data_IF_518147399629
#
_entry.id   IF_518147399629
#
_cell.length_a   1.000
_cell.length_b   1.000
_cell.length_c   1.000
_cell.angle_alpha   90.00
_cell.angle_beta   90.00
_cell.angle_gamma   90.00
#
_symmetry.space_group_name_H-M   'P 1'
#
loop_
_entity.id
_entity.type
_entity.pdbx_description
1 polymer ?
#
# COMPACT_ATOMS: atom_id res chain seq x y z
N UNK A 1 2.12 21.42 17.09
CA UNK A 1 0.79 21.87 16.13
C UNK A 1 1.59 20.80 15.06
N UNK A 2 0.15 19.64 14.95
CA UNK A 2 0.40 18.27 13.96
C UNK A 2 1.54 18.97 12.65
N UNK A 3 1.41 19.48 11.83
CA UNK A 3 2.10 20.04 10.38
C UNK A 3 3.14 21.10 10.93
N UNK A 4 3.99 21.01 11.50
CA UNK A 4 5.08 21.97 12.03
C UNK A 4 6.33 20.80 12.41
N UNK A 5 7.53 21.21 12.05
CA UNK A 5 8.81 21.39 12.71
C UNK A 5 9.55 22.05 13.52
N UNK A 6 10.01 21.68 14.40
CA UNK A 6 11.17 22.75 14.56
C UNK A 6 12.17 23.48 13.91
N UNK A 7 12.90 24.38 13.78
CA UNK A 7 13.74 24.61 12.66
C UNK A 7 14.94 23.96 12.60
N UNK A 8 15.22 23.53 13.81
CA UNK A 8 16.32 22.88 14.39
C UNK A 8 16.01 21.46 14.71
N UNK A 9 15.92 20.62 13.41
CA UNK A 9 15.12 18.53 13.97
C UNK A 9 16.42 18.46 15.05
N UNK A 10 15.47 17.51 15.83
CA UNK A 10 16.39 16.73 16.83
C UNK A 10 17.87 16.09 16.09
N UNK A 11 18.60 15.58 17.24
CA UNK A 11 19.76 15.36 16.37
C UNK A 11 19.43 13.90 15.81
N UNK A 12 19.56 12.81 14.85
CA UNK A 12 19.37 11.55 14.44
C UNK A 12 20.73 10.77 14.98
N UNK A 13 20.62 9.31 15.50
CA UNK A 13 21.42 8.63 16.36
C UNK A 13 21.35 7.63 15.48
N UNK A 14 22.22 7.00 14.90
CA UNK A 14 22.41 5.31 14.53
C UNK A 14 23.28 4.71 15.34
N UNK A 15 22.75 3.21 16.10
CA UNK A 15 23.37 2.36 16.88
C UNK A 15 24.29 1.71 16.13
N UNK A 16 25.55 0.93 16.59
CA UNK A 16 26.13 0.49 15.79
C UNK A 16 25.70 -0.95 15.57
N UNK A 17 26.27 -1.30 14.30
CA UNK A 17 25.92 -3.06 14.11
C UNK A 17 25.37 -4.35 14.63
N UNK A 18 26.43 -4.17 16.02
CA UNK A 18 26.30 -5.00 17.10
C UNK A 18 25.43 -4.80 17.92
N UNK A 19 25.17 -3.11 18.49
CA UNK A 19 24.27 -3.00 19.11
C UNK A 19 22.51 -3.47 18.65
N UNK A 20 22.57 -3.13 17.30
CA UNK A 20 21.66 -3.13 16.41
C UNK A 20 20.92 -4.90 16.86
N UNK A 21 22.02 -5.64 16.38
CA UNK A 21 21.80 -7.09 16.42
C UNK A 21 21.45 -7.68 17.61
N UNK A 22 22.40 -6.83 18.90
CA UNK A 22 21.59 -7.26 20.31
C UNK A 22 20.50 -6.94 20.20
N UNK A 23 19.95 -5.79 20.02
CA UNK A 23 18.59 -5.55 20.24
C UNK A 23 17.53 -6.11 19.87
N UNK A 24 17.75 -6.84 18.02
CA UNK A 24 17.36 -7.52 17.33
C UNK A 24 16.88 -9.10 18.18
N UNK A 25 17.73 -9.34 18.94
CA UNK A 25 17.72 -10.63 19.56
C UNK A 25 16.59 -10.71 20.72
N UNK A 26 16.91 -9.48 21.30
CA UNK A 26 15.98 -9.07 22.70
C UNK A 26 14.63 -8.89 22.18
N UNK A 27 14.65 -8.15 21.04
CA UNK A 27 13.26 -7.75 20.25
C UNK A 27 12.47 -9.20 19.71
N UNK A 28 13.39 -10.36 19.21
CA UNK A 28 12.78 -11.81 18.91
C UNK A 28 12.49 -12.59 20.05
N UNK A 29 13.41 -12.43 21.67
CA UNK A 29 12.39 -13.09 22.94
C UNK A 29 11.25 -12.18 23.23
N UNK A 30 11.11 -11.12 22.64
CA UNK A 30 10.03 -10.43 23.62
C UNK A 30 8.94 -10.94 21.81
N UNK A 31 8.87 -10.95 20.75
CA UNK A 31 8.30 -11.60 19.65
C UNK A 31 7.50 -12.77 19.94
N UNK A 32 8.24 -13.75 20.61
CA UNK A 32 7.95 -15.22 20.58
C UNK A 32 7.56 -15.48 22.10
N UNK A 33 7.21 -14.80 22.89
CA UNK A 33 6.56 -14.27 24.09
C UNK A 33 5.79 -14.43 23.73
N UNK A 34 5.45 -13.53 23.57
CA UNK A 34 4.06 -12.06 23.00
C UNK A 34 2.77 -13.34 22.12
N UNK A 35 1.38 -12.63 23.05
CA UNK A 35 0.35 -13.32 22.87
C UNK A 35 -0.33 -12.27 21.70
N UNK A 36 -0.24 -11.12 22.02
CA UNK A 36 -0.90 -10.21 21.06
C UNK A 36 0.05 -9.06 20.92
N UNK A 37 0.98 -9.50 19.84
CA UNK A 37 2.10 -8.30 19.13
C UNK A 37 1.27 -7.53 17.58
N UNK A 38 1.49 -5.75 18.54
CA UNK A 38 1.31 -4.97 17.57
C UNK A 38 2.42 -4.46 16.65
N UNK A 39 1.92 -3.61 15.76
CA UNK A 39 2.95 -2.94 15.26
C UNK A 39 2.39 -1.38 14.60
N UNK A 40 3.24 -0.28 15.18
CA UNK A 40 2.39 0.82 14.70
C UNK A 40 3.63 1.46 13.82
N UNK A 41 3.00 2.77 12.73
CA UNK A 41 4.01 2.63 11.40
C UNK A 41 4.09 4.12 11.23
N UNK A 42 5.51 4.99 11.38
CA UNK A 42 4.88 6.39 10.51
C UNK A 42 6.55 5.94 9.34
N UNK A 43 6.59 7.66 8.62
CA UNK A 43 7.06 7.59 7.62
C UNK A 43 8.42 7.47 6.89
N UNK A 44 9.20 7.20 8.19
CA UNK A 44 10.55 6.24 8.22
C UNK A 44 10.43 4.72 8.17
N UNK A 45 9.53 4.15 7.96
CA UNK A 45 9.39 2.15 7.52
C UNK A 45 9.74 2.83 5.79
N UNK A 46 9.14 3.93 5.22
CA UNK A 46 9.00 3.99 3.66
C UNK A 46 9.99 4.80 2.86
N UNK A 47 11.12 5.32 3.97
CA UNK A 47 12.54 6.52 3.43
C UNK A 47 13.13 5.27 2.45
N UNK A 48 13.31 4.20 2.63
CA UNK A 48 14.02 3.58 1.92
C UNK A 48 13.52 2.97 0.53
N UNK A 49 11.94 3.55 0.56
CA UNK A 49 11.56 3.24 -0.95
C UNK A 49 11.52 5.21 -1.85
N UNK A 50 12.71 6.17 -1.12
CA UNK A 50 12.89 7.04 -2.02
C UNK A 50 11.79 7.98 -1.56
N UNK A 51 10.12 7.75 0.12
CA UNK A 51 9.67 8.59 0.07
C UNK A 51 10.28 9.63 1.11
N UNK A 52 10.17 10.79 1.25
CA UNK A 52 10.20 11.75 1.95
C UNK A 52 9.67 11.09 3.33
N UNK A 53 10.26 11.44 4.86
CA UNK A 53 10.12 11.64 5.92
C UNK A 53 9.43 13.39 5.67
N UNK A 54 8.66 13.14 7.29
CA UNK A 54 8.42 15.09 7.48
C UNK A 54 9.10 16.10 8.38
N UNK A 55 9.85 15.04 9.12
CA UNK A 55 10.55 15.67 10.89
C UNK A 55 12.39 15.32 10.87
N UNK A 56 12.98 14.77 9.52
CA UNK A 56 13.62 14.22 9.79
C UNK A 56 14.75 15.56 9.29
N UNK A 57 16.28 15.33 9.03
CA UNK A 57 16.51 16.85 8.51
C UNK A 57 16.10 16.64 7.50
N UNK A 58 15.96 16.34 6.38
CA UNK A 58 15.38 16.16 5.40
C UNK A 58 13.84 16.41 5.09
N UNK A 59 13.42 16.41 6.09
CA UNK A 59 11.98 16.10 6.46
C UNK A 59 10.75 17.07 5.49
N UNK A 60 10.06 17.22 5.24
CA UNK A 60 9.36 17.94 5.01
C UNK A 60 8.78 19.19 4.97
N UNK A 61 8.61 18.84 6.66
CA UNK A 61 8.13 20.08 7.69
C UNK A 61 9.27 20.81 7.66
N UNK A 62 10.31 20.27 8.27
CA UNK A 62 11.91 20.46 8.66
C UNK A 62 12.16 21.47 7.41
N UNK A 63 12.50 21.18 5.95
CA UNK A 63 12.41 21.93 4.87
C UNK A 63 11.77 23.08 5.31
N UNK A 64 10.26 23.10 5.20
CA UNK A 64 9.92 24.39 5.27
C UNK A 64 9.40 25.33 6.50
N UNK A 65 9.75 24.74 7.34
CA UNK A 65 10.59 25.69 8.73
C UNK A 65 11.61 26.33 8.71
N UNK A 66 12.67 26.30 7.70
CA UNK A 66 14.03 26.58 7.31
C UNK A 66 13.55 27.41 6.40
N UNK A 67 12.89 26.98 5.63
CA UNK A 67 12.22 28.50 4.09
C UNK A 67 12.93 27.48 3.01
N UNK A 68 13.59 26.22 3.20
CA UNK A 68 14.79 25.31 2.03
C UNK A 68 13.76 24.43 1.13
N UNK A 69 13.94 24.25 0.22
CA UNK A 69 13.65 23.68 -0.51
C UNK A 69 14.33 22.26 -1.02
N UNK A 70 13.52 20.81 -1.11
CA UNK A 70 14.13 19.69 -1.23
C UNK A 70 15.20 19.52 -2.67
N UNK A 71 16.34 19.26 -2.16
CA UNK A 71 17.40 19.32 -3.53
C UNK A 71 17.39 17.99 -4.24
N UNK A 72 17.09 16.76 -4.04
CA UNK A 72 16.88 15.73 -4.76
C UNK A 72 15.23 15.59 -4.82
N UNK A 73 14.94 14.57 -6.02
CA UNK A 73 14.08 14.91 -6.20
C UNK A 73 13.20 12.90 -6.05
N UNK A 74 12.18 13.55 -4.51
CA UNK A 74 11.63 12.30 -4.25
C UNK A 74 10.90 11.30 -5.57
N UNK A 75 10.68 9.94 -4.69
CA UNK A 75 10.07 9.00 -5.27
C UNK A 75 8.33 9.10 -5.51
N UNK A 76 7.83 9.38 -6.23
CA UNK A 76 6.65 9.39 -6.39
C UNK A 76 5.93 8.40 -5.34
N UNK A 77 5.12 8.38 -4.64
CA UNK A 77 4.51 7.39 -3.78
C UNK A 77 3.75 6.01 -4.72
N UNK A 78 3.27 6.37 -5.87
CA UNK A 78 2.53 5.31 -6.82
C UNK A 78 3.91 4.69 -7.67
N UNK A 79 5.37 5.11 -7.53
CA UNK A 79 6.59 3.89 -7.81
C UNK A 79 7.06 3.63 -7.13
N UNK A 80 6.85 3.89 -5.72
CA UNK A 80 7.87 3.02 -5.01
C UNK A 80 7.55 2.30 -4.51
N UNK A 81 8.33 1.34 -4.38
CA UNK A 81 8.45 -0.13 -4.09
C UNK A 81 8.34 -0.30 -2.79
N UNK A 82 7.30 -1.62 -2.00
CA UNK A 82 7.40 -1.64 -0.83
C UNK A 82 8.51 -2.21 -0.06
N UNK A 83 9.47 -1.64 1.23
CA UNK A 83 10.75 -1.87 1.82
C UNK A 83 10.75 -3.18 1.79
N UNK A 84 11.98 -3.48 2.43
CA UNK A 84 11.98 -5.08 3.27
C UNK A 84 10.77 -4.86 4.57
N UNK A 85 10.90 -3.98 5.05
CA UNK A 85 10.38 -3.64 6.39
C UNK A 85 8.24 -3.90 6.15
N UNK A 86 8.06 -3.62 4.70
CA UNK A 86 6.75 -3.98 4.68
C UNK A 86 6.64 -5.11 4.30
N UNK A 87 7.70 -5.61 3.54
CA UNK A 87 7.80 -7.28 3.08
C UNK A 87 7.95 -7.72 4.49
N UNK A 88 8.13 -7.55 5.62
CA UNK A 88 8.38 -8.36 6.67
C UNK A 88 7.22 -8.47 7.32
N UNK A 89 6.53 -7.12 7.44
CA UNK A 89 5.34 -7.48 8.26
C UNK A 89 4.26 -8.13 7.62
N UNK A 90 4.21 -8.13 6.40
CA UNK A 90 3.26 -9.33 5.25
C UNK A 90 3.41 -10.21 6.16
N UNK A 91 4.79 -10.76 6.17
CA UNK A 91 5.41 -12.17 6.21
C UNK A 91 4.67 -12.75 7.75
N UNK A 92 5.11 -11.34 8.54
CA UNK A 92 5.31 -11.79 9.97
C UNK A 92 2.87 -11.99 10.36
N UNK A 93 2.56 -11.19 9.51
CA UNK A 93 1.24 -11.33 9.50
C UNK A 93 0.60 -12.93 8.66
N UNK A 94 1.35 -12.60 7.85
CA UNK A 94 0.66 -14.45 6.79
C UNK A 94 0.80 -15.41 8.10
N UNK A 95 2.11 -15.58 8.70
CA UNK A 95 2.34 -16.41 9.79
C UNK A 95 1.72 -16.23 11.39
N UNK A 96 0.66 -15.23 11.45
CA UNK A 96 -0.06 -14.80 12.10
C UNK A 96 0.61 -14.51 13.44
N UNK A 97 1.75 -14.11 13.47
CA UNK A 97 2.45 -13.35 14.50
C UNK A 97 2.47 -12.18 14.94
N UNK A 98 2.22 -11.16 13.84
CA UNK A 98 1.75 -9.71 13.75
C UNK A 98 0.17 -9.74 13.66
N UNK A 99 -0.35 -9.34 14.92
CA UNK A 99 -1.74 -9.61 15.39
C UNK A 99 -2.64 -8.13 14.70
N UNK A 100 -1.95 -7.22 14.71
CA UNK A 100 -2.74 -6.00 14.25
C UNK A 100 -1.60 -4.76 13.41
N UNK A 101 -1.49 -3.91 12.70
CA UNK A 101 -0.74 -3.14 12.27
C UNK A 101 -1.91 -1.56 12.29
N UNK A 102 -1.22 -0.95 12.91
CA UNK A 102 -1.10 0.44 12.84
C UNK A 102 -0.59 1.53 12.00
N UNK A 103 -1.02 1.97 10.80
CA UNK A 103 -0.02 3.45 10.28
C UNK A 103 -1.06 4.70 10.02
N UNK A 104 0.58 5.54 10.01
CA UNK A 104 0.03 6.60 10.05
C UNK A 104 0.41 7.24 8.95
N UNK A 105 0.95 6.91 8.00
CA UNK A 105 1.24 6.75 6.68
C UNK A 105 0.09 6.49 5.07
N UNK A 106 0.53 7.77 4.30
CA UNK A 106 -0.69 7.51 2.95
C UNK A 106 -0.29 7.33 1.98
N UNK A 107 1.15 6.55 2.02
CA UNK A 107 1.65 6.37 0.71
C UNK A 107 1.30 4.78 -0.01
N UNK A 108 0.50 4.16 0.55
CA UNK A 108 -0.37 3.25 0.01
C UNK A 108 0.60 1.71 0.15
N UNK A 109 1.86 1.86 0.26
CA UNK A 109 2.72 0.66 0.63
C UNK A 109 2.43 -0.43 2.18
N UNK A 110 1.75 -0.39 2.82
CA UNK A 110 1.02 -1.43 3.67
C UNK A 110 0.28 -2.24 2.20
N UNK A 111 -0.41 -1.54 2.31
CA UNK A 111 -1.60 -2.38 1.10
C UNK A 111 -1.39 -3.15 0.37
N UNK A 112 -0.45 -2.19 -0.62
CA UNK A 112 0.48 -2.75 -1.82
C UNK A 112 1.55 -3.55 -1.72
N UNK A 113 1.69 -3.80 -0.10
CA UNK A 113 2.79 -5.99 0.20
C UNK A 113 1.89 -6.41 0.58
N UNK A 114 0.48 -6.58 0.29
CA UNK A 114 -0.11 -7.40 0.56
C UNK A 114 -0.81 -7.18 1.89
N UNK A 115 -0.44 -6.40 2.89
CA UNK A 115 -1.31 -6.34 4.27
C UNK A 115 -2.40 -6.43 4.05
N UNK A 116 -3.40 -7.32 4.67
CA UNK A 116 -5.40 -7.33 4.60
C UNK A 116 -5.72 -6.42 5.29
N UNK A 117 -6.78 -5.48 4.55
CA UNK A 117 -7.14 -4.41 4.63
C UNK A 117 -8.34 -4.81 6.25
N UNK A 118 -8.44 -5.79 6.66
CA UNK A 118 -8.74 -5.84 8.24
C UNK A 118 -7.79 -6.02 9.09
N UNK A 119 -6.52 -6.65 9.03
CA UNK A 119 -5.80 -6.25 9.63
C UNK A 119 -4.63 -4.95 9.75
N UNK A 120 -5.39 -3.61 9.17
CA UNK A 120 -4.66 -2.84 9.05
C UNK A 120 -5.61 -1.60 9.96
N UNK A 121 -5.37 -0.29 10.32
CA UNK A 121 -5.75 0.70 10.33
C UNK A 121 -4.97 1.79 9.75
N UNK A 122 -5.26 2.63 8.67
CA UNK A 122 -5.09 3.33 7.95
C UNK A 122 -5.54 4.75 8.67
N UNK A 123 -4.57 5.29 9.72
CA UNK A 123 -5.53 6.58 10.49
C UNK A 123 -5.35 8.30 10.06
N UNK A 124 -4.35 8.00 9.20
CA UNK A 124 -4.55 8.74 8.34
C UNK A 124 -4.67 8.53 6.90
N UNK A 125 -5.65 7.71 6.36
CA UNK A 125 -5.95 7.10 5.48
C UNK A 125 -4.98 6.77 4.59
N UNK A 126 -5.23 6.75 3.23
CA UNK A 126 -4.07 6.53 1.66
C UNK A 126 -4.21 7.27 0.39
N UNK A 127 -3.34 7.75 0.01
CA UNK A 127 -3.52 8.36 -1.05
C UNK A 127 -3.75 7.67 -2.34
N UNK A 128 -3.98 6.14 -2.79
CA UNK A 128 -4.59 5.13 -3.69
C UNK A 128 -5.93 4.88 -3.20
N UNK A 129 -6.36 5.14 -1.93
CA UNK A 129 -7.92 4.41 -1.79
C UNK A 129 -8.68 5.47 -2.31
N UNK A 130 -10.19 5.19 -2.51
CA UNK A 130 -11.62 5.25 -2.48
C UNK A 130 -12.24 4.61 -1.94
N UNK A 131 -13.22 4.84 -1.55
CA UNK A 131 -14.45 4.56 -0.67
C UNK A 131 -15.50 4.69 -1.30
N UNK A 132 -16.61 4.09 -1.21
CA UNK A 132 -18.32 4.06 -1.82
C UNK A 132 -18.87 3.96 -0.62
N UNK A 133 -19.13 5.44 0.41
CA UNK A 133 -20.41 5.29 1.36
C UNK A 133 -21.44 4.79 1.14
N UNK A 134 -22.07 4.33 -0.01
CA UNK A 134 -22.98 4.09 0.05
C UNK A 134 -23.42 2.41 0.26
N UNK A 135 -22.33 1.78 -0.11
CA UNK A 135 -22.23 0.42 -0.38
C UNK A 135 -21.16 -0.33 0.51
N UNK A 136 -19.96 0.57 0.98
CA UNK A 136 -19.12 0.11 1.77
C UNK A 136 -17.73 -0.30 0.41
N UNK A 137 -18.06 -0.63 -0.69
CA UNK A 137 -16.70 -0.84 -1.99
C UNK A 137 -15.45 0.00 -1.37
N UNK A 138 -14.46 -0.36 -1.32
CA UNK A 138 -12.93 0.01 -1.44
C UNK A 138 -12.41 -0.06 -2.55
N UNK A 139 -11.64 0.42 -3.28
CA UNK A 139 -11.14 0.68 -4.30
C UNK A 139 -9.58 0.79 -3.98
N UNK A 140 -8.48 0.21 -4.60
CA UNK A 140 -7.64 0.72 -4.82
C UNK A 140 -6.74 0.90 -5.67
N UNK A 141 -6.19 2.06 -5.87
CA UNK A 141 -6.06 2.70 -7.29
C UNK A 141 -4.30 2.12 -7.87
N UNK A 142 -4.40 2.62 -9.14
CA UNK A 142 -3.29 2.92 -9.39
C UNK A 142 -2.45 4.18 -9.76
N UNK A 143 -3.58 5.32 -9.77
CA UNK A 143 -2.75 6.18 -9.16
C UNK A 143 -3.42 6.96 -8.16
N UNK A 144 -3.08 8.60 -8.04
CA UNK A 144 -3.38 9.56 -7.13
C UNK A 144 -5.21 9.92 -6.69
N UNK A 145 -5.41 9.17 -5.84
CA UNK A 145 -6.92 8.78 -5.82
C UNK A 145 -7.57 10.13 -4.56
N UNK A 146 -6.72 10.78 -4.73
CA UNK A 146 -7.33 12.12 -3.82
C UNK A 146 -7.85 13.10 -4.52
N UNK A 147 -9.17 13.36 -3.46
CA UNK A 147 -9.88 14.60 -4.39
C UNK A 147 -9.30 15.81 -4.53
N UNK A 148 -9.64 16.86 -5.37
CA UNK A 148 -9.20 17.85 -5.96
C UNK A 148 -10.20 18.94 -4.83
N UNK A 149 -9.47 19.65 -4.09
CA UNK A 149 -10.44 20.78 -2.99
C UNK A 149 -11.19 21.59 -4.20
N UNK A 150 -12.19 21.18 -5.18
CA UNK A 150 -13.32 22.09 -5.41
C UNK A 150 -13.92 22.94 -4.63
N UNK A 151 -14.53 22.70 -3.52
CA UNK A 151 -15.03 23.58 -3.00
C UNK A 151 -14.58 24.22 -1.42
N UNK A 152 -14.18 22.84 -0.69
CA UNK A 152 -13.42 23.03 0.89
C UNK A 152 -12.20 21.79 0.86
N UNK A 153 -11.08 22.11 1.56
CA UNK A 153 -10.41 20.88 1.97
C UNK A 153 -11.14 20.10 2.58
N UNK A 154 -12.26 19.89 3.00
CA UNK A 154 -13.17 18.50 3.73
C UNK A 154 -13.96 17.83 2.59
N UNK A 155 -13.92 18.73 1.30
CA UNK A 155 -14.70 17.62 0.01
C UNK A 155 -14.07 16.46 -0.24
N UNK A 156 -13.87 15.65 0.32
CA UNK A 156 -13.08 14.32 -0.22
C UNK A 156 -14.00 13.33 -1.32
N UNK A 157 -15.05 14.25 -2.45
CA UNK A 157 -15.96 13.59 -3.24
C UNK A 157 -14.55 13.82 -4.66
N UNK A 158 -14.38 12.24 -4.88
CA UNK A 158 -13.08 12.36 -5.87
C UNK A 158 -14.01 12.58 -7.58
N UNK A 159 -14.91 12.58 -7.50
CA UNK A 159 -15.64 12.70 -9.08
C UNK A 159 -15.97 11.79 -9.57
N UNK A 160 -15.49 10.56 -9.38
CA UNK A 160 -15.80 9.08 -10.13
C UNK A 160 -17.05 8.94 -8.94
N UNK A 161 -17.56 7.70 -9.87
CA UNK A 161 -18.71 6.42 -9.41
C UNK A 161 -18.10 5.20 -9.10
N UNK A 162 -19.15 4.74 -7.92
CA UNK A 162 -18.88 3.11 -7.66
C UNK A 162 -19.34 2.41 -8.84
N UNK A 163 -18.27 1.27 -9.34
CA UNK A 163 -18.77 0.46 -10.63
C UNK A 163 -19.94 -0.57 -10.08
N UNK A 164 -19.83 -0.47 -8.74
CA UNK A 164 -21.12 -1.50 -7.97
C UNK A 164 -22.20 -1.39 -8.09
N UNK A 165 -22.48 0.30 -7.59
CA UNK A 165 -24.05 0.67 -6.85
C UNK A 165 -23.94 2.12 -8.01
N UNK A 166 -23.13 2.65 -8.13
CA UNK A 166 -23.04 3.75 -8.98
C UNK A 166 -22.88 5.25 -7.53
N UNK A 167 -22.85 4.71 -6.78
CA UNK A 167 -22.46 5.49 -5.77
C UNK A 167 -21.42 6.77 -6.01
N UNK A 168 -21.32 8.09 -5.53
CA UNK A 168 -20.04 8.85 -5.30
C UNK A 168 -18.87 7.99 -4.37
N UNK A 169 -17.79 8.26 -5.49
CA UNK A 169 -16.43 7.58 -4.22
C UNK A 169 -15.76 9.07 -3.89
N UNK A 170 -15.71 8.53 -2.77
CA UNK A 170 -14.87 9.70 -1.91
C UNK A 170 -13.47 9.18 -1.33
N UNK A 171 -12.15 9.76 -1.33
CA UNK A 171 -10.74 9.90 -1.04
C UNK A 171 -10.74 9.07 0.61
N UNK A 172 -9.92 8.48 1.11
CA UNK A 172 -9.75 8.02 2.31
C UNK A 172 -8.87 9.27 2.63
N UNK A 173 -8.17 9.86 2.21
CA UNK A 173 -7.04 10.88 3.19
C UNK A 173 -7.48 11.84 4.34
N UNK A 174 -6.96 11.89 5.44
CA UNK A 174 -7.37 12.82 6.75
C UNK A 174 -6.54 14.01 6.79
N UNK A 175 -7.40 15.23 6.23
CA UNK A 175 -6.33 16.81 6.53
C UNK A 175 -6.79 16.71 7.84
N UNK A 176 -5.42 17.40 8.37
CA UNK A 176 -4.85 18.38 9.46
C UNK A 176 -6.50 19.24 9.96
N UNK A 177 -6.58 18.81 11.06
CA UNK A 177 -8.15 19.59 11.86
C UNK A 177 -9.50 18.59 11.49
N UNK A 178 -9.37 17.91 10.36
CA UNK A 178 -10.66 16.39 10.75
C UNK A 178 -9.75 15.87 11.64
N UNK A 179 -10.99 14.70 12.23
CA UNK A 179 -10.90 13.94 12.90
C UNK A 179 -10.68 12.83 12.46
N UNK A 180 -10.03 11.46 12.88
CA UNK A 180 -9.46 10.41 12.15
C UNK A 180 -10.65 9.10 12.45
N UNK A 181 -10.75 8.52 11.25
CA UNK A 181 -11.85 7.56 11.64
C UNK A 181 -11.74 6.77 12.28
N UNK A 182 -13.54 6.70 12.36
CA UNK A 182 -13.80 6.92 14.09
C UNK A 182 -13.45 4.93 13.85
N UNK A 183 -14.05 4.22 13.17
CA UNK A 183 -13.53 2.84 12.88
C UNK A 183 -12.45 2.11 13.34
N UNK A 184 -11.81 2.73 12.14
CA UNK A 184 -10.18 2.40 12.32
C UNK A 184 -9.07 2.94 13.47
N UNK A 185 -9.67 3.94 13.92
CA UNK A 185 -9.21 4.57 15.38
C UNK A 185 -9.61 4.12 16.66
N UNK A 186 -11.19 3.51 16.44
CA UNK A 186 -11.53 2.24 17.54
C UNK A 186 -10.64 1.15 17.18
N UNK A 187 -10.51 -0.20 16.68
CA UNK A 187 -10.06 -0.99 16.38
C UNK A 187 -8.22 -0.96 16.68
N UNK A 188 -7.66 -0.03 15.95
CA UNK A 188 -6.54 0.50 16.74
C UNK A 188 -6.11 0.30 18.31
N UNK A 189 -7.05 1.00 18.93
CA UNK A 189 -7.23 1.35 20.58
C UNK A 189 -7.56 -0.30 20.89
N UNK A 190 -8.64 -0.79 20.50
CA UNK A 190 -8.96 -2.52 20.52
C UNK A 190 -7.91 -3.15 20.93
N UNK A 191 -7.14 -2.88 19.93
CA UNK A 191 -5.89 -4.04 19.80
C UNK A 191 -4.75 -3.61 20.49
N UNK A 192 -4.67 -1.84 20.33
CA UNK A 192 -3.78 -1.59 21.64
C UNK A 192 -3.85 -1.96 23.26
N UNK A 193 -5.26 -2.09 23.61
CA UNK A 193 -5.36 -2.59 24.73
C UNK A 193 -5.45 -4.26 25.11
N UNK A 194 -5.35 -4.67 24.09
CA UNK A 194 -4.69 -6.30 24.42
C UNK A 194 -3.54 -6.83 24.18
N UNK A 195 -2.44 -5.46 23.28
CA UNK A 195 -0.99 -5.73 23.33
C UNK A 195 -0.54 -6.29 24.17
N UNK A 196 0.25 -7.22 24.77
CA UNK A 196 1.66 -7.25 25.45
C UNK A 196 2.72 -6.63 24.87
N UNK A 197 2.80 -6.74 23.30
CA UNK A 197 4.26 -6.08 22.44
C UNK A 197 3.63 -4.99 21.64
N UNK A 198 3.84 -3.85 21.45
CA UNK A 198 3.81 -3.20 20.93
C UNK A 198 5.34 -2.52 19.94
N UNK A 199 5.68 -2.78 19.30
CA UNK A 199 6.36 -2.39 17.82
C UNK A 199 6.55 -0.90 17.64
N UNK A 200 6.98 0.39 17.38
CA UNK A 200 7.16 1.42 16.78
C UNK A 200 8.07 1.37 15.79
N UNK A 201 7.59 1.33 14.02
CA UNK A 201 8.64 1.94 13.32
C UNK A 201 8.54 3.11 12.51
N UNK A 202 9.93 3.32 12.52
CA UNK A 202 10.05 4.63 11.81
C UNK A 202 8.88 6.26 12.35
N UNK A 203 8.55 6.31 13.53
CA UNK A 203 7.27 7.37 14.13
C UNK A 203 8.41 8.40 14.61
N UNK A 204 7.97 9.57 14.85
CA UNK A 204 8.16 10.66 15.68
C UNK A 204 7.62 10.75 16.58
N UNK A 205 6.27 9.94 16.91
CA UNK A 205 5.24 10.02 17.85
C UNK A 205 4.66 11.23 18.38
N UNK A 206 4.65 12.26 17.43
CA UNK A 206 4.23 13.78 17.61
C UNK A 206 3.24 13.97 17.38
N UNK A 207 1.80 13.22 16.16
CA UNK A 207 1.19 13.62 16.26
C UNK A 207 -0.26 13.12 16.80
N UNK A 208 -1.27 13.91 17.33
CA UNK A 208 -2.38 13.40 18.17
C UNK A 208 -3.71 13.27 17.28
N UNK A 209 -4.54 12.18 17.55
CA UNK A 209 -4.46 11.21 18.47
C UNK A 209 -3.58 10.32 17.93
N UNK A 210 -2.75 9.57 16.80
CA UNK A 210 -2.80 8.69 16.91
C UNK A 210 -1.53 7.80 17.71
N UNK A 211 -0.50 9.41 18.00
CA UNK A 211 0.32 8.37 19.28
C UNK A 211 -0.15 7.85 20.72
N UNK A 212 -1.42 8.21 20.59
CA UNK A 212 -2.04 7.40 22.09
C UNK A 212 -2.06 6.15 22.03
N UNK A 213 -1.75 5.58 20.54
CA UNK A 213 -2.07 4.41 20.29
C UNK A 213 -0.69 3.52 21.10
N UNK A 214 0.72 4.03 20.87
CA UNK A 214 1.75 3.15 21.34
C UNK A 214 1.70 3.66 22.89
N UNK A 215 1.21 4.52 22.97
CA UNK A 215 1.26 4.91 24.88
C UNK A 215 0.35 3.94 25.60
N UNK A 216 -0.98 3.83 25.02
CA UNK A 216 -1.50 2.93 26.11
C UNK A 216 -0.49 1.45 26.33
N UNK A 217 0.17 1.17 25.34
CA UNK A 217 1.37 -0.31 25.34
C UNK A 217 2.26 0.44 26.13
N UNK A 218 2.40 1.56 26.07
CA UNK A 218 3.68 1.74 27.45
C UNK A 218 3.91 2.35 28.69
N UNK A 219 2.49 2.63 28.48
CA UNK A 219 1.62 2.89 29.93
C UNK A 219 1.33 1.88 31.17
N UNK A 220 1.33 0.56 30.18
CA UNK A 220 0.74 -0.82 30.59
C UNK A 220 2.24 -1.78 31.31
N UNK A 221 2.43 -1.90 32.81
CA UNK A 221 3.25 -2.70 33.29
C UNK A 221 3.10 -4.16 32.48
N UNK A 222 2.18 -4.90 32.05
CA UNK A 222 1.65 -6.06 31.16
C UNK A 222 2.27 -5.93 29.90
N UNK A 223 2.35 -4.65 29.33
CA UNK A 223 2.75 -4.73 27.75
C UNK A 223 4.41 -4.07 27.63
N UNK A 224 4.89 -4.26 26.53
CA UNK A 224 6.28 -3.69 26.25
C UNK A 224 6.34 -3.00 25.05
N UNK A 225 6.55 -1.60 24.75
CA UNK A 225 6.43 -0.73 23.99
C UNK A 225 8.15 -0.27 23.88
N UNK A 226 8.44 -0.96 22.46
CA UNK A 226 9.45 -0.91 21.78
C UNK A 226 9.67 0.36 20.33
N UNK A 227 10.39 0.56 20.61
CA UNK A 227 10.83 2.34 19.28
C UNK A 227 11.70 2.04 18.47
N UNK A 228 12.07 1.80 17.21
CA UNK A 228 12.70 1.88 16.58
C UNK A 228 12.20 3.22 15.59
N UNK A 229 13.71 4.03 15.77
CA UNK A 229 13.22 5.55 14.96
C UNK A 229 14.75 5.99 15.63
N UNK A 230 15.10 6.72 14.11
CA UNK A 230 16.77 7.58 14.59
C UNK A 230 16.76 8.73 15.64
N UNK A 231 15.53 9.73 15.56
CA UNK A 231 15.29 10.27 16.54
C UNK A 231 15.00 10.04 17.84
N UNK A 232 14.89 11.06 18.89
CA UNK A 232 14.36 10.54 20.19
C UNK A 232 12.81 10.99 20.09
N UNK A 233 11.90 10.53 21.04
CA UNK A 233 10.48 10.32 21.08
C UNK A 233 10.38 10.77 22.22
N UNK A 234 8.26 11.39 22.32
CA UNK A 234 7.84 11.72 23.70
C UNK A 234 7.67 10.98 24.68
N UNK A 235 7.80 9.30 23.71
CA UNK A 235 7.36 8.04 24.59
C UNK A 235 8.52 7.19 25.01
N UNK A 236 9.73 8.09 24.88
CA UNK A 236 11.24 6.98 25.16
C UNK A 236 11.19 6.98 26.69
N UNK A 237 10.76 7.32 27.62
CA UNK A 237 10.52 7.29 28.90
C UNK A 237 9.81 5.95 29.07
N UNK A 238 8.87 5.69 28.39
CA UNK A 238 7.65 4.75 28.62
C UNK A 238 8.20 3.84 27.80
N UNK A 239 9.25 4.05 27.10
CA UNK A 239 9.73 2.49 26.19
C UNK A 239 10.29 1.40 27.01
N UNK A 240 10.45 0.05 26.97
CA UNK A 240 11.29 -0.96 27.52
C UNK A 240 12.40 -0.92 26.86
N UNK A 241 12.49 -0.38 25.73
CA UNK A 241 13.58 -0.14 24.52
C UNK A 241 13.46 0.56 23.75
N UNK A 242 14.63 1.40 23.04
CA UNK A 242 14.68 2.54 22.02
C UNK A 242 16.02 1.49 21.32
N UNK A 243 15.90 1.36 19.95
CA UNK A 243 16.46 1.01 18.78
C UNK A 243 16.86 2.37 17.93
N UNK A 244 17.50 2.97 17.54
CA UNK A 244 18.11 3.84 16.90
C UNK A 244 19.06 3.45 15.43
N UNK A 245 17.84 2.90 14.79
CA UNK A 245 17.81 2.66 13.31
C UNK A 245 17.05 3.12 12.48
N UNK A 246 17.52 2.34 11.50
CA UNK A 246 16.65 2.45 9.71
C UNK A 246 15.82 1.16 10.38
N UNK A 247 14.63 1.43 10.00
CA UNK A 247 13.29 0.26 9.91
C UNK A 247 13.80 -1.12 9.19
N UNK A 248 14.69 -1.02 8.04
CA UNK A 248 14.98 -1.82 6.88
C UNK A 248 16.05 -2.90 7.84
N UNK A 249 17.03 -2.04 8.59
CA UNK A 249 18.36 -2.68 9.54
C UNK A 249 17.96 -3.31 10.26
N UNK A 250 16.64 -3.01 11.46
CA UNK A 250 16.51 -3.66 12.03
C UNK A 250 15.27 -5.29 11.83
N UNK A 251 14.17 -4.70 11.26
CA UNK A 251 13.64 -5.87 10.52
C UNK A 251 13.68 -6.67 9.54
N UNK A 252 15.31 -6.93 9.12
CA UNK A 252 15.95 -7.88 8.32
C UNK A 252 16.88 -8.76 9.40
N UNK A 253 17.52 -8.06 10.28
CA UNK A 253 17.81 -8.73 11.51
C UNK A 253 16.67 -9.79 12.09
N UNK A 254 16.04 -8.90 12.78
CA UNK A 254 14.59 -10.02 13.49
C UNK A 254 13.94 -10.84 12.46
N UNK A 255 13.76 -10.90 11.31
CA UNK A 255 13.47 -11.67 10.88
C UNK A 255 14.09 -13.04 10.06
N UNK A 256 15.62 -12.41 10.00
CA UNK A 256 16.35 -13.66 9.98
C UNK A 256 16.98 -14.43 11.21
N UNK A 257 16.49 -14.18 11.98
CA UNK A 257 16.77 -14.65 13.73
C UNK A 257 15.60 -15.45 13.68
N UNK A 258 14.51 -15.12 13.65
CA UNK A 258 12.96 -16.15 13.39
C UNK A 258 13.01 -16.39 12.83
N UNK A 259 14.12 -16.80 11.63
CA UNK A 259 14.12 -17.83 10.39
C UNK A 259 12.93 -17.48 9.51
N UNK A 260 12.70 -16.59 9.43
CA UNK A 260 11.35 -16.19 8.39
C UNK A 260 11.82 -15.22 7.02
N UNK A 261 12.27 -16.07 5.79
CA UNK A 261 12.47 -15.10 4.71
C UNK A 261 11.65 -14.06 4.92
N UNK A 262 12.43 -13.24 4.20
CA UNK A 262 11.63 -11.95 3.92
C UNK A 262 10.86 -11.86 2.47
N UNK A 263 9.78 -12.05 1.89
CA UNK A 263 9.27 -12.19 0.62
C UNK A 263 10.15 -11.08 -0.06
N UNK A 264 9.74 -11.21 -1.40
CA UNK A 264 10.12 -9.95 -2.66
C UNK A 264 8.67 -9.98 -2.85
N UNK A 265 8.73 -8.45 -3.22
CA UNK A 265 7.41 -7.96 -3.96
C UNK A 265 7.16 -8.00 -5.24
N UNK A 266 6.17 -8.96 -5.29
CA UNK A 266 5.56 -8.97 -6.72
C UNK A 266 4.28 -8.39 -6.75
N UNK A 267 4.24 -7.53 -7.75
CA UNK A 267 3.38 -6.88 -8.57
C UNK A 267 2.13 -7.94 -9.32
N UNK A 268 1.10 -7.70 -8.35
CA UNK A 268 0.10 -8.57 -8.94
C UNK A 268 -1.61 -8.20 -10.02
N UNK A 269 -2.25 -8.71 -10.75
CA UNK A 269 -3.20 -8.07 -11.25
C UNK A 269 -3.89 -9.19 -11.98
N UNK A 270 -4.90 -8.83 -12.33
CA UNK A 270 -5.78 -9.63 -12.91
C UNK A 270 -6.47 -9.38 -14.20
N UNK A 271 -6.65 -9.72 -15.24
CA UNK A 271 -7.11 -9.49 -16.39
C UNK A 271 -8.26 -10.17 -16.49
N UNK A 272 -9.23 -9.64 -17.05
CA UNK A 272 -10.40 -10.64 -17.70
C UNK A 272 -10.87 -10.24 -18.93
N UNK A 273 -10.66 -11.16 -19.98
CA UNK A 273 -11.22 -11.05 -21.47
C UNK A 273 -12.55 -11.95 -21.67
N UNK A 274 -13.84 -11.14 -22.10
CA UNK A 274 -15.10 -11.11 -22.54
C UNK A 274 -15.32 -11.48 -23.71
N UNK A 275 -15.94 -12.26 -24.63
CA UNK A 275 -16.35 -12.47 -26.11
C UNK A 275 -17.73 -12.11 -25.99
N UNK A 276 -18.77 -11.54 -26.72
CA UNK A 276 -19.88 -11.23 -26.44
C UNK A 276 -20.12 -10.56 -27.66
N UNK A 277 -21.84 -10.15 -28.30
CA UNK A 277 -22.23 -9.06 -29.43
C UNK A 277 -22.03 -8.12 -28.65
N UNK A 278 -22.23 -7.04 -29.99
CA UNK A 278 -22.84 -5.60 -29.59
C UNK A 278 -23.89 -5.26 -30.21
N UNK A 279 -24.88 -4.24 -30.14
CA UNK A 279 -25.81 -4.01 -30.36
C UNK A 279 -26.53 -4.61 -31.95
N UNK A 280 -25.87 -4.14 -32.81
CA UNK A 280 -25.49 -5.02 -34.13
C UNK A 280 -25.18 -6.34 -34.37
N UNK A 281 -25.03 -7.31 -33.43
CA UNK A 281 -24.92 -8.86 -33.46
C UNK A 281 -23.36 -8.75 -34.25
N UNK A 282 -22.40 -7.97 -34.26
CA UNK A 282 -21.83 -8.20 -33.95
C UNK A 282 -20.11 -8.60 -32.86
N UNK A 283 -19.56 -9.54 -33.29
CA UNK A 283 -19.06 -9.93 -32.28
C UNK A 283 -17.70 -9.32 -31.64
N UNK A 284 -17.93 -8.87 -30.23
CA UNK A 284 -17.16 -7.74 -29.63
C UNK A 284 -16.08 -8.92 -28.41
N UNK A 285 -14.91 -8.41 -28.50
CA UNK A 285 -13.98 -8.42 -27.41
C UNK A 285 -13.74 -7.51 -26.67
N UNK A 286 -13.99 -7.82 -24.98
CA UNK A 286 -13.55 -6.60 -24.24
C UNK A 286 -12.59 -7.35 -22.97
N UNK A 287 -11.67 -6.31 -23.43
CA UNK A 287 -10.30 -6.36 -21.86
C UNK A 287 -10.72 -5.70 -20.59
N UNK A 288 -10.86 -6.12 -19.18
CA UNK A 288 -10.56 -5.32 -18.55
C UNK A 288 -9.45 -6.06 -17.12
N UNK A 289 -9.15 -4.62 -16.43
CA UNK A 289 -8.39 -5.04 -15.19
C UNK A 289 -9.86 -5.30 -14.12
N UNK A 290 -9.78 -5.91 -13.47
CA UNK A 290 -10.29 -6.80 -12.04
C UNK A 290 -9.84 -6.62 -11.06
N UNK A 291 -10.35 -6.81 -10.26
CA UNK A 291 -10.01 -6.79 -8.40
C UNK A 291 -10.31 -8.28 -7.88
N UNK A 292 -10.27 -8.69 -7.19
CA UNK A 292 -9.94 -10.42 -6.48
C UNK A 292 -11.78 -10.21 -6.33
N UNK A 293 -12.73 -9.53 -6.29
CA UNK A 293 -13.97 -9.73 -6.03
C UNK A 293 -14.55 -9.15 -7.90
N UNK A 294 -13.86 -9.40 -8.81
CA UNK A 294 -14.25 -9.26 -10.16
C UNK A 294 -14.63 -7.61 -10.75
N UNK A 295 -14.68 -6.82 -9.60
CA UNK A 295 -15.02 -5.31 -9.90
C UNK A 295 -13.82 -4.59 -10.57
N UNK A 296 -13.98 -3.75 -11.45
CA UNK A 296 -13.12 -3.47 -12.51
C UNK A 296 -12.12 -2.64 -11.88
N UNK A 297 -10.86 -2.64 -12.50
CA UNK A 297 -9.60 -1.78 -11.63
C UNK A 297 -9.15 -1.42 -13.26
N UNK A 298 -8.65 0.14 -12.87
CA UNK A 298 -7.69 0.65 -13.84
C UNK A 298 -5.93 0.66 -13.96
N UNK A 299 -5.95 -0.23 -14.84
CA UNK A 299 -4.33 -0.29 -14.16
C UNK A 299 -3.45 0.05 -15.50
N UNK A 300 -4.50 -0.80 -16.67
CA UNK A 300 -3.58 -0.27 -18.01
C UNK A 300 -3.99 0.95 -18.51
N UNK A 301 -2.90 1.58 -19.58
CA UNK A 301 -3.08 2.75 -20.25
C UNK A 301 -4.03 2.68 -21.68
N UNK A 302 -3.40 1.17 -22.48
CA UNK A 302 -3.86 1.12 -23.83
C UNK A 302 -4.35 -0.20 -23.91
N UNK A 303 -4.74 -0.76 -24.64
CA UNK A 303 -4.57 -2.54 -25.44
C UNK A 303 -4.22 -2.12 -26.57
N UNK A 304 -3.46 -3.23 -27.32
CA UNK A 304 -3.67 -2.81 -29.20
C UNK A 304 -3.47 -4.41 -29.01
N UNK A 305 -4.48 -4.90 -30.03
CA UNK A 305 -4.74 -6.02 -30.77
C UNK A 305 -3.83 -6.23 -31.93
N UNK A 306 -3.23 -7.20 -32.28
CA UNK A 306 -2.19 -7.63 -32.94
C UNK A 306 -2.62 -7.82 -34.42
N UNK A 307 -3.75 -8.26 -34.34
CA UNK A 307 -4.38 -9.45 -35.92
C UNK A 307 -4.43 -7.87 -37.03
N UNK A 308 -4.87 -6.87 -36.11
CA UNK A 308 -5.33 -5.51 -37.32
C UNK A 308 -4.53 -3.82 -36.84
N UNK A 309 -3.22 -4.31 -35.93
CA UNK A 309 -3.22 -3.04 -35.16
C UNK A 309 -4.08 -1.96 -34.60
N UNK A 310 -5.29 -2.42 -34.24
CA UNK A 310 -6.12 -1.34 -33.66
C UNK A 310 -5.85 -1.41 -31.85
N UNK A 311 -5.94 -0.03 -31.40
CA UNK A 311 -5.43 0.42 -30.15
C UNK A 311 -6.63 1.06 -29.79
N UNK A 312 -7.10 0.24 -28.23
CA UNK A 312 -8.28 0.26 -27.66
C UNK A 312 -7.17 1.19 -26.38
N UNK A 313 -8.17 2.76 -25.90
CA UNK A 313 -7.54 3.63 -24.78
C UNK A 313 -8.55 4.11 -24.17
N UNK A 314 -9.30 3.02 -24.05
CA UNK A 314 -10.12 3.71 -22.54
C UNK A 314 -10.84 2.47 -22.23
N UNK A 315 -11.17 1.68 -21.09
CA UNK A 315 -11.93 1.34 -20.25
C UNK A 315 -13.76 1.29 -20.50
N UNK A 316 -13.86 -0.43 -20.70
CA UNK A 316 -13.45 -1.24 -21.08
C UNK A 316 -12.78 -1.27 -22.80
N UNK A 317 -11.24 -2.04 -22.49
CA UNK A 317 -10.61 -2.16 -24.14
C UNK A 317 -11.51 -3.14 -24.88
N UNK A 318 -12.07 -2.20 -26.04
CA UNK A 318 -13.22 -3.11 -26.55
C UNK A 318 -12.58 -3.34 -28.03
N UNK A 319 -12.83 -4.34 -28.80
CA UNK A 319 -12.72 -4.97 -30.29
C UNK A 319 -13.88 -5.70 -30.87
N UNK A 320 -14.28 -4.63 -31.67
CA UNK A 320 -15.09 -5.19 -32.74
C UNK A 320 -15.03 -5.48 -34.22
N UNK A 321 -15.53 -6.57 -34.35
CA UNK A 321 -14.88 -7.49 -35.67
C UNK A 321 -16.47 -7.61 -36.51
N UNK A 322 -16.17 -7.40 -37.50
CA UNK A 322 -17.01 -7.05 -38.98
C UNK A 322 -17.53 -8.81 -38.96
N UNK A 323 -16.60 -9.65 -39.06
CA UNK A 323 -16.85 -11.14 -39.36
C UNK A 323 -16.60 -11.73 -37.94
N UNK A 324 -17.47 -12.96 -37.57
CA UNK A 324 -17.47 -13.28 -36.85
C UNK A 324 -16.27 -14.36 -36.29
N UNK A 325 -14.72 -13.99 -35.56
CA UNK A 325 -13.77 -14.94 -35.16
C UNK A 325 -14.48 -16.25 -35.18
N UNK A 326 -13.93 -17.62 -35.91
CA UNK A 326 -14.62 -18.97 -35.16
C UNK A 326 -13.58 -19.34 -33.92
N UNK A 327 -14.52 -20.01 -33.20
CA UNK A 327 -13.31 -20.55 -32.26
C UNK A 327 -12.27 -21.29 -32.56
N UNK A 328 -11.11 -20.65 -31.70
CA UNK A 328 -9.82 -21.58 -31.82
C UNK A 328 -8.91 -20.04 -32.34
N UNK A 329 -9.30 -19.67 -33.03
CA UNK A 329 -8.98 -18.56 -33.33
C UNK A 329 -8.18 -17.76 -32.42
N UNK A 330 -6.47 -17.51 -32.78
CA UNK A 330 -5.24 -16.81 -32.11
C UNK A 330 -5.17 -15.35 -31.61
N UNK A 331 -5.57 -14.63 -31.03
CA UNK A 331 -5.62 -13.07 -31.30
C UNK A 331 -4.10 -13.40 -30.20
N UNK A 332 -3.77 -12.18 -30.25
CA UNK A 332 -2.33 -11.49 -29.30
C UNK A 332 -2.77 -9.96 -29.18
N UNK A 333 -2.97 -9.77 -27.64
CA UNK A 333 -3.29 -8.37 -27.04
C UNK A 333 -2.17 -8.02 -26.67
N UNK A 334 -1.36 -6.89 -26.84
CA UNK A 334 -0.56 -6.57 -26.37
C UNK A 334 -1.04 -5.01 -24.81
N UNK A 335 -0.82 -5.70 -24.28
CA UNK A 335 -1.12 -4.87 -22.97
C UNK A 335 -0.05 -3.61 -22.48
N UNK A 336 -0.57 -2.40 -22.43
CA UNK A 336 0.30 -1.10 -22.19
C UNK A 336 -0.20 -0.66 -20.82
N UNK A 337 0.59 -0.95 -19.69
CA UNK A 337 0.62 -0.91 -18.15
C UNK A 337 0.79 1.31 -17.54
N UNK A 338 0.22 1.14 -16.98
CA UNK A 338 0.40 2.69 -16.29
C UNK A 338 1.88 2.95 -16.07
N UNK A 339 3.04 1.79 -15.94
CA UNK A 339 4.52 2.33 -16.28
C UNK A 339 5.05 2.91 -14.81
N UNK A 340 4.30 2.41 -13.61
CA UNK A 340 4.57 2.93 -12.21
C UNK A 340 5.99 2.26 -12.05
N UNK A 341 6.15 1.23 -12.11
CA UNK A 341 6.91 0.17 -12.03
C UNK A 341 8.11 -0.03 -12.86
N UNK A 342 7.93 0.50 -13.74
CA UNK A 342 8.84 0.85 -15.50
C UNK A 342 8.43 -0.85 -15.76
N UNK A 343 7.10 -1.44 -15.58
CA UNK A 343 6.85 -3.06 -16.29
C UNK A 343 6.82 -2.61 -17.79
N UNK A 344 7.51 -3.55 -18.31
CA UNK A 344 7.17 -3.40 -19.56
C UNK A 344 5.80 -4.31 -20.08
N UNK A 345 5.66 -3.94 -21.71
CA UNK A 345 4.30 -3.93 -22.22
C UNK A 345 4.20 -5.40 -22.48
N UNK A 346 2.91 -6.33 -21.72
CA UNK A 346 2.59 -7.47 -21.82
C UNK A 346 1.82 -8.17 -22.92
N UNK A 347 2.32 -9.28 -23.49
CA UNK A 347 1.93 -9.85 -24.91
C UNK A 347 0.78 -11.05 -24.13
N UNK A 348 -0.48 -11.14 -24.17
CA UNK A 348 -1.18 -12.19 -23.62
C UNK A 348 -2.34 -13.00 -25.02
N UNK A 349 -1.66 -13.75 -24.85
CA UNK A 349 -1.91 -14.95 -25.88
C UNK A 349 -3.67 -15.45 -25.76
N UNK A 350 -4.49 -15.28 -26.57
CA UNK A 350 -6.09 -16.04 -26.29
C UNK A 350 -6.40 -15.94 -27.79
N UNK A 351 -7.12 -17.49 -27.70
CA UNK A 351 -7.70 -18.65 -28.40
C UNK A 351 -9.54 -17.99 -27.78
N UNK A 352 -10.38 -17.49 -29.00
CA UNK A 352 -11.53 -16.86 -28.94
C UNK A 352 -12.06 -18.34 -28.88
N UNK A 353 -13.06 -18.18 -27.73
CA UNK A 353 -13.95 -18.97 -26.87
C UNK A 353 -15.55 -19.62 -28.46
N UNK A 354 -15.61 -20.34 -27.94
CA UNK A 354 -17.51 -20.51 -28.82
C UNK A 354 -18.32 -19.62 -27.76
N UNK A 355 -19.51 -19.38 -28.43
CA UNK A 355 -20.15 -18.67 -27.87
C UNK A 355 -21.19 -19.15 -26.24
N UNK A 356 -21.46 -18.84 -25.75
CA UNK A 356 -21.73 -19.19 -24.16
C UNK A 356 -20.46 -19.42 -23.34
N UNK A 357 -19.65 -19.23 -23.25
CA UNK A 357 -17.84 -19.85 -22.98
C UNK A 357 -17.62 -19.00 -21.68
N UNK A 358 -17.04 -19.20 -20.75
CA UNK A 358 -17.21 -18.76 -19.83
C UNK A 358 -15.94 -17.54 -20.18
N UNK A 359 -15.86 -16.83 -19.19
CA UNK A 359 -14.70 -15.30 -19.42
C UNK A 359 -13.52 -15.79 -19.02
N UNK A 360 -12.57 -14.95 -19.75
CA UNK A 360 -11.09 -16.03 -19.99
C UNK A 360 -10.33 -14.90 -18.57
N UNK A 361 -9.99 -15.66 -17.42
CA UNK A 361 -9.21 -14.97 -16.16
C UNK A 361 -7.79 -14.96 -16.43
N UNK A 362 -6.83 -13.94 -16.30
CA UNK A 362 -5.26 -14.34 -15.97
C UNK A 362 -4.94 -13.07 -15.13
N UNK A 363 -4.07 -13.95 -14.12
CA UNK A 363 -3.69 -13.58 -13.05
C UNK A 363 -1.91 -13.39 -13.79
N UNK A 364 -1.67 -12.07 -13.22
CA UNK A 364 -0.48 -10.89 -13.66
C UNK A 364 0.18 -10.80 -12.88
N UNK A 365 1.79 -11.78 -13.18
CA UNK A 365 2.68 -11.24 -11.85
C UNK A 365 4.03 -10.84 -12.43
N UNK A 366 3.90 -9.41 -12.19
CA UNK A 366 5.30 -8.99 -11.81
C UNK A 366 6.53 -8.60 -10.80
N UNK A 367 7.35 -9.34 -11.54
CA UNK A 367 8.70 -8.98 -10.46
C UNK A 367 9.47 -7.54 -10.71
N UNK A 368 9.48 -6.54 -10.09
CA UNK A 368 9.87 -5.44 -10.57
C UNK A 368 11.58 -5.51 -10.16
N UNK A 369 12.12 -6.45 -9.78
CA UNK A 369 13.96 -6.74 -9.41
C UNK A 369 14.41 -7.62 -10.70
N UNK A 370 13.42 -8.56 -11.57
CA UNK A 370 13.77 -9.14 -12.22
C UNK A 370 13.13 -8.78 -14.14
N UNK A 371 12.38 -7.53 -13.03
CA UNK A 371 11.50 -7.50 -15.06
C UNK A 371 10.79 -8.11 -15.61
N UNK A 372 10.86 -9.12 -15.16
CA UNK A 372 10.08 -10.41 -15.64
C UNK A 372 7.95 -10.44 -15.50
N UNK A 373 7.43 -10.64 -16.37
CA UNK A 373 5.58 -11.14 -16.23
C UNK A 373 5.80 -12.57 -16.45
N UNK A 374 4.92 -12.82 -15.53
CA UNK A 374 4.59 -14.46 -15.06
C UNK A 374 3.29 -14.01 -15.48
N UNK A 375 2.57 -14.76 -16.24
CA UNK A 375 1.43 -15.04 -17.00
C UNK A 375 0.56 -16.31 -16.29
N UNK A 376 -0.85 -16.76 -16.02
CA UNK A 376 -1.51 -18.02 -14.84
C UNK A 376 -3.06 -17.65 -15.83
N UNK A 377 -3.13 -18.56 -16.62
CA UNK A 377 -4.94 -18.58 -16.99
C UNK A 377 -5.51 -19.45 -15.79
N UNK A 378 -6.77 -18.80 -14.97
CA UNK A 378 -7.61 -19.63 -14.08
C UNK A 378 -8.40 -20.93 -15.24
#
# INVERSE_FOLDING_TARGET
>A
MANTAPKVPLPERRDAPEVIDQQAAKLVNLINKSKHFIIFTGAGVSTSAGIPDFRGPEGAWTLRAQGRSRTTKAVSTLQAIPTPSHMALLELQNRGVLKYLVSQNCDGLHRRSGIRPEMISELHGNSNRECCRDCGKEYIRDFRAVATYEKTVRDHRTGRKCTRCGGVLHDSIINFGENLPEEALKLARDHAEEADLCLVLGSSLTVTPANEIPEVCGARRSSKLVICNLQKTPLNSQAHMHVYSEADALMTRVMARLGFPIPAFILKRRLVIKTGVDKNDRQVIALNGIDVDGTPVSYLRSVKLEYNRRVARSEPFTFNFRDALSPGTELKFELEFMGHYNEPNLVIDYQVQGDGAPEAVYDLHYDPNTGEWMTMRE
#
